data_IF_750461848556
#
_entry.id   IF_750461848556
#
_cell.length_a   1.000
_cell.length_b   1.000
_cell.length_c   1.000
_cell.angle_alpha   90.00
_cell.angle_beta   90.00
_cell.angle_gamma   90.00
#
_symmetry.space_group_name_H-M   'P 1'
#
loop_
_entity.id
_entity.type
_entity.pdbx_description
1 polymer ?
#
# COMPACT_ATOMS: atom_id res chain seq x y z
N UNK A 1 -13.90 -5.12 -6.01
CA UNK A 1 -12.51 -5.72 -6.38
C UNK A 1 -11.78 -4.32 -6.65
N UNK A 2 -10.77 -4.44 -5.99
CA UNK A 2 -9.71 -3.40 -5.91
C UNK A 2 -8.09 -3.68 -7.16
N UNK A 3 -7.99 -3.08 -7.64
CA UNK A 3 -6.80 -3.13 -8.30
C UNK A 3 -5.77 -2.53 -7.80
N UNK A 4 -4.74 -3.05 -7.56
CA UNK A 4 -3.75 -2.80 -6.54
C UNK A 4 -2.31 -2.72 -6.89
N UNK A 5 -1.38 -1.71 -6.92
CA UNK A 5 -0.33 -2.07 -7.05
C UNK A 5 0.46 -2.49 -5.74
N UNK A 6 1.99 -3.37 -5.92
CA UNK A 6 2.15 -3.79 -4.87
C UNK A 6 3.89 -3.67 -5.48
N UNK A 7 4.19 -2.66 -4.67
CA UNK A 7 6.29 -2.07 -4.67
C UNK A 7 6.94 -2.39 -4.05
N UNK A 8 7.54 -3.91 -3.70
CA UNK A 8 8.07 -4.48 -3.01
C UNK A 8 9.48 -5.04 -3.36
N UNK A 9 10.40 -4.76 -3.13
CA UNK A 9 11.53 -5.76 -3.93
C UNK A 9 11.79 -7.71 -3.69
N UNK A 10 11.71 -7.53 -2.55
CA UNK A 10 11.52 -8.73 -2.01
C UNK A 10 10.68 -10.26 -2.41
N UNK A 11 10.97 -10.76 -3.56
CA UNK A 11 10.25 -11.63 -4.35
C UNK A 11 9.58 -12.33 -3.57
N UNK A 12 9.74 -12.90 -2.29
CA UNK A 12 9.12 -13.91 -1.34
C UNK A 12 8.00 -12.99 -0.78
N UNK A 13 8.28 -12.39 -0.54
CA UNK A 13 6.86 -10.61 0.41
C UNK A 13 5.74 -10.97 -0.71
N UNK A 14 6.47 -10.20 -1.82
CA UNK A 14 5.89 -9.65 -2.96
C UNK A 14 4.52 -10.43 -3.73
N UNK A 15 5.35 -11.87 -3.49
CA UNK A 15 4.38 -13.20 -3.85
C UNK A 15 3.28 -13.18 -2.72
N UNK A 16 3.51 -13.55 -1.73
CA UNK A 16 2.65 -13.49 -0.59
C UNK A 16 1.81 -13.14 -0.65
N UNK A 17 1.91 -11.36 -0.70
CA UNK A 17 0.94 -10.54 -0.96
C UNK A 17 0.12 -10.80 -2.07
N UNK A 18 0.60 -10.55 -3.19
CA UNK A 18 0.08 -10.25 -4.32
C UNK A 18 -1.38 -12.08 -3.98
N UNK A 19 -0.57 -13.02 -3.63
CA UNK A 19 -1.59 -14.36 -3.72
C UNK A 19 -2.95 -14.23 -2.71
N UNK A 20 -2.25 -14.14 -1.51
CA UNK A 20 -3.52 -12.70 -0.56
C UNK A 20 -4.14 -12.11 -1.02
N UNK A 21 -4.12 -10.88 -1.11
CA UNK A 21 -5.41 -10.46 -2.04
C UNK A 21 -5.73 -10.66 -3.26
N UNK A 22 -5.53 -11.58 -3.80
CA UNK A 22 -5.87 -12.54 -5.21
C UNK A 22 -6.83 -12.86 -4.23
N UNK A 23 -6.89 -13.84 -3.39
CA UNK A 23 -7.56 -14.64 -2.92
C UNK A 23 -8.74 -14.50 -2.14
N UNK A 24 -8.55 -12.73 -1.79
CA UNK A 24 -10.01 -12.01 -1.22
C UNK A 24 -10.92 -11.40 -2.82
N UNK A 25 -9.95 -11.53 -4.00
CA UNK A 25 -11.07 -10.95 -4.85
C UNK A 25 -10.34 -9.73 -5.86
N UNK A 26 -8.94 -9.78 -5.35
CA UNK A 26 -8.72 -8.24 -5.70
C UNK A 26 -7.60 -8.35 -7.07
N UNK A 27 -7.30 -7.87 -8.23
CA UNK A 27 -6.70 -7.72 -9.11
C UNK A 27 -4.95 -7.23 -8.31
N UNK A 28 -3.94 -7.58 -8.57
CA UNK A 28 -2.69 -7.40 -8.53
C UNK A 28 -1.74 -7.11 -9.94
N UNK A 29 -0.75 -6.04 -9.12
CA UNK A 29 0.30 -5.79 -10.00
C UNK A 29 1.21 -5.66 -9.48
N UNK A 30 2.78 -5.93 -8.85
CA UNK A 30 3.75 -6.34 -9.11
C UNK A 30 4.97 -5.65 -9.14
N UNK A 31 5.38 -4.54 -8.69
CA UNK A 31 6.64 -4.27 -9.03
C UNK A 31 7.72 -4.18 -7.98
N UNK A 32 9.01 -4.07 -8.76
CA UNK A 32 10.31 -4.46 -7.73
C UNK A 32 10.80 -3.06 -7.05
N UNK A 33 10.29 -1.73 -7.55
CA UNK A 33 11.37 -0.54 -7.20
C UNK A 33 10.25 0.59 -7.53
N UNK A 34 10.95 1.44 -6.72
CA UNK A 34 9.92 2.85 -6.31
C UNK A 34 9.95 3.43 -7.99
N UNK A 35 11.09 3.19 -8.93
CA UNK A 35 10.53 4.13 -10.14
C UNK A 35 9.84 3.63 -11.04
N UNK A 36 9.96 1.45 -11.12
CA UNK A 36 8.78 0.95 -11.83
C UNK A 36 7.67 1.44 -11.04
N UNK A 37 7.32 1.45 -10.04
CA UNK A 37 5.65 2.31 -9.26
C UNK A 37 5.17 3.10 -9.79
N UNK A 38 6.80 4.35 -9.63
CA UNK A 38 5.85 5.31 -10.68
C UNK A 38 5.94 5.23 -11.70
N UNK A 39 6.28 4.69 -12.86
CA UNK A 39 6.16 4.23 -14.52
C UNK A 39 4.82 3.99 -14.12
N UNK A 40 4.52 3.17 -13.46
CA UNK A 40 3.19 2.03 -13.46
C UNK A 40 2.07 2.93 -13.22
N UNK A 41 1.97 3.96 -12.24
CA UNK A 41 0.93 4.60 -11.72
C UNK A 41 0.86 5.65 -12.63
N UNK A 42 1.77 5.82 -13.71
CA UNK A 42 1.26 7.13 -14.42
C UNK A 42 1.03 6.79 -15.89
N UNK A 43 0.80 5.01 -16.21
CA UNK A 43 0.27 4.29 -17.38
C UNK A 43 -0.89 3.91 -17.01
N UNK A 44 -1.60 3.23 -15.94
CA UNK A 44 -2.93 3.14 -15.50
C UNK A 44 -3.38 3.45 -14.29
N UNK A 45 -4.51 3.03 -14.11
CA UNK A 45 -5.64 3.24 -12.97
C UNK A 45 -4.92 2.17 -11.48
N UNK A 46 -5.03 2.45 -10.56
CA UNK A 46 -4.84 1.61 -9.21
C UNK A 46 -5.93 2.11 -8.33
N UNK A 47 -6.44 1.16 -7.29
CA UNK A 47 -7.63 1.73 -6.19
C UNK A 47 -6.29 2.22 -4.95
N UNK A 48 -5.47 0.98 -5.22
CA UNK A 48 -4.70 1.44 -3.74
C UNK A 48 -2.87 1.09 -4.26
N UNK A 49 -2.28 1.76 -3.72
CA UNK A 49 -0.58 1.42 -3.61
C UNK A 49 -0.29 0.93 -2.53
N UNK A 50 0.50 -0.35 -2.21
CA UNK A 50 0.73 -1.41 -1.35
C UNK A 50 2.43 -1.28 -1.58
N UNK A 51 3.49 -0.76 -0.64
CA UNK A 51 4.27 -0.05 -0.96
C UNK A 51 5.78 -0.62 0.19
N UNK A 52 6.55 -1.13 0.17
CA UNK A 52 7.19 -1.42 1.31
C UNK A 52 7.97 0.48 1.40
N UNK A 53 8.98 0.74 2.43
CA UNK A 53 9.73 1.29 2.97
C UNK A 53 10.96 1.15 2.00
N UNK A 54 11.83 0.57 2.19
CA UNK A 54 12.94 0.47 1.70
C UNK A 54 13.36 -0.36 0.40
N UNK A 55 13.41 0.61 -0.58
CA UNK A 55 13.17 -0.47 -2.07
C UNK A 55 14.36 0.17 -2.56
N UNK A 56 15.22 -0.65 -3.90
CA UNK A 56 15.87 0.04 -4.81
C UNK A 56 15.76 1.62 -5.50
N UNK A 57 16.03 1.95 -6.44
CA UNK A 57 15.74 3.44 -6.98
C UNK A 57 15.22 4.41 -6.35
N UNK A 58 13.73 4.18 -5.71
CA UNK A 58 12.75 5.46 -5.33
C UNK A 58 12.93 4.21 -4.14
N UNK A 59 12.62 5.07 -2.69
CA UNK A 59 12.16 4.40 -1.42
C UNK A 59 10.89 4.85 -1.43
N UNK A 60 10.05 3.69 -0.54
CA UNK A 60 8.74 3.81 -0.49
C UNK A 60 8.17 5.53 0.65
N UNK A 61 8.55 5.72 0.59
CA UNK A 61 8.52 7.22 1.18
C UNK A 61 8.53 8.45 0.28
N UNK A 62 9.46 8.52 -0.91
CA UNK A 62 9.46 9.18 -1.71
C UNK A 62 8.56 8.81 -3.14
N UNK A 63 8.42 7.27 -2.74
CA UNK A 63 7.14 7.17 -3.44
C UNK A 63 5.89 7.52 -3.12
N UNK A 64 5.62 7.77 -1.92
CA UNK A 64 4.36 8.12 -1.03
C UNK A 64 3.87 9.53 -1.56
N UNK A 65 5.39 10.29 -1.49
CA UNK A 65 4.93 11.52 -1.54
C UNK A 65 5.05 12.28 -2.82
N UNK A 66 5.34 11.29 -3.87
CA UNK A 66 5.00 11.83 -5.22
C UNK A 66 4.14 11.00 -5.48
N UNK A 67 3.31 10.27 -4.81
CA UNK A 67 1.95 9.55 -5.55
C UNK A 67 1.04 10.23 -4.98
N UNK A 68 0.74 10.87 -4.04
CA UNK A 68 0.38 11.75 -3.39
C UNK A 68 -0.22 12.65 -3.67
N UNK A 69 0.95 13.33 -4.62
CA UNK A 69 0.80 14.43 -5.03
C UNK A 69 0.17 14.84 -6.32
N UNK A 70 0.07 13.22 -7.00
CA UNK A 70 -0.47 12.86 -8.63
C UNK A 70 -1.25 12.43 -8.32
N UNK A 71 -1.83 11.38 -7.28
CA UNK A 71 -2.95 11.19 -7.35
C UNK A 71 -3.75 10.77 -6.16
N UNK A 72 -4.34 12.16 -5.43
CA UNK A 72 -4.47 12.54 -4.36
C UNK A 72 -5.81 11.73 -3.49
N UNK A 73 -6.36 11.41 -4.69
CA UNK A 73 -7.62 10.02 -4.19
C UNK A 73 -7.09 8.60 -4.38
N UNK A 74 -5.92 8.46 -4.40
CA UNK A 74 -5.18 6.90 -4.52
C UNK A 74 -5.09 6.54 -2.81
N UNK A 75 -5.67 5.76 -2.00
CA UNK A 75 -4.83 5.52 -0.23
C UNK A 75 -3.54 4.32 -0.62
N UNK A 76 -2.91 5.06 0.59
CA UNK A 76 -1.30 4.21 0.10
C UNK A 76 -1.42 3.53 1.86
N UNK A 77 -0.78 1.91 1.53
CA UNK A 77 -0.98 1.78 2.38
C UNK A 77 0.87 1.44 2.45
N UNK A 78 1.65 1.47 3.35
CA UNK A 78 2.80 1.23 3.46
C UNK A 78 3.14 -0.28 4.40
N UNK A 79 4.58 -0.78 3.95
CA UNK A 79 4.89 -2.38 4.74
C UNK A 79 5.86 -1.76 5.16
N UNK A 80 6.56 -2.09 6.60
CA UNK A 80 7.66 -1.92 7.25
C UNK A 80 8.27 -2.75 7.97
N UNK A 81 9.52 -3.28 8.24
CA UNK A 81 10.04 -4.27 8.95
C UNK A 81 11.14 -3.87 10.36
N UNK A 82 11.17 -2.48 9.96
CA UNK A 82 11.78 -1.82 11.02
C UNK A 82 11.36 -0.54 11.75
N UNK A 83 11.43 -0.68 13.31
CA UNK A 83 10.80 0.27 14.10
C UNK A 83 11.25 1.59 13.63
N UNK A 84 12.19 1.88 13.38
CA UNK A 84 12.85 3.88 12.64
C UNK A 84 11.97 3.78 11.77
N UNK A 85 11.78 2.67 10.55
CA UNK A 85 11.04 3.29 9.47
C UNK A 85 9.57 3.27 9.27
N UNK A 86 9.28 2.58 10.75
CA UNK A 86 7.64 2.83 10.85
C UNK A 86 7.60 4.10 11.62
N UNK A 87 8.57 4.70 12.30
CA UNK A 87 8.60 6.01 12.88
C UNK A 87 8.41 6.99 11.67
N UNK A 88 9.07 6.73 10.88
CA UNK A 88 9.53 8.03 9.51
C UNK A 88 8.18 7.56 8.81
N UNK A 89 7.07 6.78 8.52
CA UNK A 89 5.79 6.47 8.50
C UNK A 89 4.86 7.47 8.64
N UNK A 90 4.93 7.20 10.19
CA UNK A 90 3.87 7.89 11.26
C UNK A 90 3.84 9.38 10.87
N UNK A 91 4.86 9.98 10.38
CA UNK A 91 5.55 11.30 10.57
C UNK A 91 4.77 11.46 9.10
N UNK A 92 4.05 10.71 8.12
CA UNK A 92 3.40 11.08 7.15
C UNK A 92 2.13 10.57 7.03
N UNK A 93 1.38 10.88 8.28
CA UNK A 93 0.05 10.33 7.85
C UNK A 93 -0.79 11.13 7.58
N UNK A 94 -0.14 12.20 7.19
CA UNK A 94 -1.21 13.18 6.27
C UNK A 94 -1.29 12.85 4.26
N UNK A 95 -0.01 11.86 4.22
CA UNK A 95 -0.04 11.22 2.94
C UNK A 95 -0.42 9.58 3.02
N UNK A 96 -0.24 9.01 3.91
CA UNK A 96 -0.25 7.79 3.72
C UNK A 96 -1.49 7.24 4.56
N UNK A 97 -2.24 5.81 4.39
CA UNK A 97 -3.18 5.99 5.04
C UNK A 97 -2.99 4.83 6.35
N UNK A 98 -2.29 4.15 5.94
CA UNK A 98 -1.82 3.09 7.41
C UNK A 98 -0.44 2.63 7.06
N UNK A 99 -0.32 2.15 8.07
CA UNK A 99 1.12 1.15 8.38
C UNK A 99 1.24 -0.45 8.45
N UNK A 100 1.62 -1.40 8.36
CA UNK A 100 1.32 -2.51 8.57
C UNK A 100 3.05 -3.03 8.94
N UNK A 101 3.47 -3.76 10.06
CA UNK A 101 4.50 -3.94 9.85
C UNK A 101 4.60 -6.01 10.02
N UNK A 102 5.94 -5.84 9.33
CA UNK A 102 6.52 -6.94 8.77
C UNK A 102 7.09 -8.25 10.11
N UNK A 103 6.47 -9.11 10.03
CA UNK A 103 6.17 -9.79 9.51
C UNK A 103 4.68 -10.19 9.47
N UNK A 104 3.80 -10.37 8.46
CA UNK A 104 2.09 -10.00 9.29
C UNK A 104 1.31 -11.17 8.03
N UNK A 105 0.62 -11.59 8.99
CA UNK A 105 -0.54 -13.03 8.31
C UNK A 105 -0.89 -12.65 6.95
N UNK A 106 -1.93 -13.95 6.07
CA UNK A 106 -2.79 -13.28 5.28
C UNK A 106 -3.85 -12.58 5.78
N UNK A 107 -4.36 -13.00 6.67
CA UNK A 107 -5.43 -12.27 7.59
C UNK A 107 -4.97 -10.59 7.54
N UNK A 108 -3.74 -10.29 8.47
CA UNK A 108 -3.38 -9.10 8.65
C UNK A 108 -3.28 -8.06 7.38
N UNK A 109 -2.78 -8.89 5.97
CA UNK A 109 -2.73 -7.86 5.11
C UNK A 109 -4.21 -7.62 4.48
N UNK A 110 -4.46 -8.58 4.32
CA UNK A 110 -5.93 -8.69 3.88
C UNK A 110 -6.76 -7.52 4.53
N UNK A 111 -6.88 -7.48 5.76
CA UNK A 111 -7.51 -6.74 6.67
C UNK A 111 -7.44 -5.37 6.80
N UNK A 112 -6.25 -5.18 6.54
CA UNK A 112 -5.59 -4.45 6.67
C UNK A 112 -5.83 -3.29 5.00
N UNK A 113 -5.75 -3.79 3.97
CA UNK A 113 -6.08 -3.17 2.55
C UNK A 113 -7.93 -3.27 2.11
N UNK A 114 -8.48 -3.93 2.73
CA UNK A 114 -10.01 -3.92 3.34
C UNK A 114 -10.32 -2.62 3.44
N UNK A 115 -9.84 -2.40 5.12
CA UNK A 115 -9.71 -1.37 6.21
C UNK A 115 -9.34 0.01 5.31
N UNK A 116 -8.19 0.11 4.76
CA UNK A 116 -8.10 1.40 3.66
C UNK A 116 -8.64 1.56 2.38
N UNK A 117 -8.83 0.32 2.00
CA UNK A 117 -10.49 0.36 0.84
C UNK A 117 -11.24 1.27 1.44
N UNK A 118 -11.72 1.07 2.49
CA UNK A 118 -13.05 1.76 2.91
C UNK A 118 -13.78 1.03 2.88
N UNK A 119 -13.51 -0.03 2.71
CA UNK A 119 -14.08 -0.28 3.07
C UNK A 119 -15.17 0.09 3.45
N UNK A 120 -14.43 0.26 2.77
CA UNK A 120 -15.44 1.43 3.12
C UNK A 120 -16.37 1.65 2.66
N UNK A 121 -16.20 1.22 2.35
CA UNK A 121 -16.83 1.25 1.44
C UNK A 121 -18.15 1.84 2.17
N UNK A 122 -18.37 1.18 2.91
CA UNK A 122 -18.73 1.55 4.04
C UNK A 122 -18.64 2.59 4.36
N UNK A 123 -17.99 2.79 3.98
CA UNK A 123 -17.68 3.51 4.39
C UNK A 123 -17.82 4.33 4.76
N UNK A 124 -18.56 4.49 4.56
CA UNK A 124 -19.00 6.06 4.71
C UNK A 124 -19.23 5.78 5.93
N UNK A 125 -19.55 5.40 6.63
CA UNK A 125 -19.74 5.77 7.57
C UNK A 125 -18.48 5.27 8.47
N UNK A 126 -17.32 4.14 7.73
CA UNK A 126 -16.69 4.19 8.14
C UNK A 126 -16.07 5.50 8.92
N UNK A 127 -15.92 6.57 8.51
CA UNK A 127 -15.37 8.06 9.12
C UNK A 127 -16.27 8.26 10.42
N UNK A 128 -17.28 8.45 10.32
CA UNK A 128 -18.32 8.46 11.13
C UNK A 128 -17.71 7.32 12.27
N UNK A 129 -17.83 5.93 12.34
CA UNK A 129 -17.23 5.05 12.84
C UNK A 129 -16.19 5.09 13.76
N UNK A 130 -15.16 5.41 12.93
CA UNK A 130 -14.24 5.33 13.33
C UNK A 130 -13.51 6.67 14.03
N UNK A 131 -14.43 7.40 13.97
CA UNK A 131 -14.20 8.93 13.97
C UNK A 131 -13.67 8.49 15.37
#
# INVERSE_FOLDING_TARGET
>A
MAHILIAEDEEAVSAFVSRALELRGHTTHVVSDGGAAADALSKNHYDLLLTDIVMPVMDGISLALKASAAYPDMPILMMTGFAHEKQRAHNLEALIHDVISKPFSLDEICDAVDNVLGTGSAAPDRSALRA
#
